data_IF_430094654752
#
_entry.id   IF_430094654752
#
_cell.length_a   1.000
_cell.length_b   1.000
_cell.length_c   1.000
_cell.angle_alpha   90.00
_cell.angle_beta   90.00
_cell.angle_gamma   90.00
#
_symmetry.space_group_name_H-M   'P 1'
#
loop_
_entity.id
_entity.type
_entity.pdbx_description
1 polymer ?
#
# COMPACT_ATOMS: atom_id res chain seq x y z
N UNK A 1 3.91 -1.65 -7.51
CA UNK A 1 2.67 -1.30 -8.14
C UNK A 1 1.68 -1.11 -6.47
N UNK A 2 0.90 0.49 -7.01
CA UNK A 2 0.50 0.44 -5.47
C UNK A 2 -1.12 0.93 -5.52
N UNK A 3 -1.56 0.53 -6.97
CA UNK A 3 -3.18 0.32 -7.20
C UNK A 3 -4.40 -0.31 -6.63
N UNK A 4 -3.58 -1.20 -6.11
CA UNK A 4 -4.34 -2.48 -5.18
C UNK A 4 -5.34 -3.55 -6.00
N UNK A 5 -5.01 -3.26 -7.74
CA UNK A 5 -5.97 -4.13 -8.17
C UNK A 5 -5.71 -5.73 -8.32
N UNK A 6 -6.69 -5.96 -8.24
CA UNK A 6 -6.47 -7.66 -8.45
C UNK A 6 -5.59 -8.22 -9.92
N UNK A 7 -4.96 -9.27 -9.35
CA UNK A 7 -3.97 -9.65 -10.84
C UNK A 7 -3.13 -8.64 -11.59
N UNK A 8 -2.55 -7.25 -11.00
CA UNK A 8 -2.09 -6.45 -11.14
C UNK A 8 -0.02 -7.04 -11.41
N UNK A 9 0.11 -7.82 -10.21
CA UNK A 9 1.23 -8.26 -10.02
C UNK A 9 2.11 -9.08 -11.47
N UNK A 10 1.06 -10.43 -11.49
CA UNK A 10 1.07 -11.29 -12.66
C UNK A 10 0.97 -10.80 -13.95
N UNK A 11 0.08 -9.57 -14.33
CA UNK A 11 0.07 -8.58 -15.41
C UNK A 11 1.67 -8.26 -15.96
N UNK A 12 1.74 -7.33 -14.56
CA UNK A 12 3.28 -6.38 -14.87
C UNK A 12 4.22 -7.43 -14.82
N UNK A 13 4.18 -8.90 -13.96
CA UNK A 13 5.29 -9.62 -14.32
C UNK A 13 5.35 -10.06 -16.03
N UNK A 14 4.47 -10.88 -16.37
CA UNK A 14 4.58 -11.15 -17.58
C UNK A 14 4.91 -10.01 -19.07
N UNK A 15 4.47 -9.00 -18.70
CA UNK A 15 4.95 -8.00 -19.56
C UNK A 15 6.50 -7.51 -19.19
N UNK A 16 7.20 -7.24 -18.43
CA UNK A 16 8.21 -7.45 -18.24
C UNK A 16 9.16 -8.44 -18.53
N UNK A 17 8.58 -10.01 -18.53
CA UNK A 17 9.33 -11.15 -18.94
C UNK A 17 9.28 -11.05 -20.06
N UNK A 18 8.38 -10.95 -21.04
CA UNK A 18 7.51 -10.69 -22.48
C UNK A 18 8.66 -9.75 -23.17
N UNK A 19 9.39 -8.14 -22.22
CA UNK A 19 9.94 -7.39 -22.96
C UNK A 19 11.78 -8.00 -22.25
N UNK A 20 11.96 -8.70 -22.02
CA UNK A 20 13.29 -9.56 -21.50
C UNK A 20 13.76 -8.42 -20.21
N UNK A 21 12.90 -8.29 -19.47
CA UNK A 21 13.18 -7.33 -17.89
C UNK A 21 13.21 -8.37 -16.79
N UNK A 22 13.97 -9.39 -17.19
CA UNK A 22 13.18 -10.34 -15.59
C UNK A 22 14.34 -9.87 -14.30
N UNK A 23 14.90 -8.98 -14.43
CA UNK A 23 16.28 -8.53 -13.86
C UNK A 23 15.11 -7.28 -12.65
N UNK A 24 14.24 -6.86 -13.38
CA UNK A 24 13.54 -5.75 -12.99
C UNK A 24 12.70 -6.38 -11.66
N UNK A 25 12.49 -6.48 -10.49
CA UNK A 25 11.72 -6.83 -9.27
C UNK A 25 10.68 -6.04 -9.44
N UNK A 26 9.40 -6.60 -8.60
CA UNK A 26 8.12 -6.02 -8.54
C UNK A 26 8.17 -5.74 -6.61
N UNK A 27 8.16 -4.52 -6.62
CA UNK A 27 7.53 -4.46 -5.03
C UNK A 27 6.15 -4.37 -5.34
N UNK A 28 5.33 -5.01 -4.35
CA UNK A 28 3.68 -4.87 -4.66
C UNK A 28 3.37 -4.15 -3.05
N UNK A 29 2.38 -3.61 -3.31
CA UNK A 29 1.88 -2.60 -2.05
C UNK A 29 0.82 -3.55 -1.57
N UNK A 30 1.20 -4.94 -1.09
CA UNK A 30 0.17 -6.10 -0.97
C UNK A 30 -0.78 -5.76 -0.23
N UNK A 31 -0.68 -5.28 0.82
CA UNK A 31 -1.06 -4.72 2.10
C UNK A 31 -1.74 -3.20 1.83
N UNK A 32 -2.26 -3.14 1.34
CA UNK A 32 -2.53 -1.26 1.20
C UNK A 32 -4.43 -0.78 1.63
N UNK A 33 -3.99 -0.51 2.87
CA UNK A 33 -5.59 0.08 3.20
C UNK A 33 -6.11 1.02 3.17
N UNK A 34 -7.28 1.48 3.28
CA UNK A 34 -8.17 2.49 3.33
C UNK A 34 -8.07 3.14 4.35
N UNK A 35 -7.13 3.90 4.39
CA UNK A 35 -6.67 4.67 5.42
C UNK A 35 -6.79 6.17 5.31
N UNK A 36 -7.22 6.90 6.23
CA UNK A 36 -7.05 8.42 6.82
C UNK A 36 -6.17 9.18 6.59
N UNK A 37 -4.72 7.99 7.00
CA UNK A 37 -3.56 8.63 7.27
C UNK A 37 -2.45 9.37 5.72
N UNK A 38 -3.33 9.07 4.86
CA UNK A 38 -3.36 9.66 3.27
C UNK A 38 -3.02 11.28 3.02
N UNK A 39 -3.74 11.78 3.81
CA UNK A 39 -4.23 13.01 3.98
C UNK A 39 -2.95 14.46 3.30
N UNK A 40 -1.68 14.33 3.88
CA UNK A 40 -0.79 14.92 3.58
C UNK A 40 -0.06 14.86 2.13
N UNK A 41 0.04 13.32 2.17
CA UNK A 41 0.46 12.85 0.61
C UNK A 41 -0.22 13.16 -0.52
N UNK A 42 -1.67 13.24 -0.34
CA UNK A 42 -2.22 13.93 -1.32
C UNK A 42 -2.43 15.38 -1.58
N UNK A 43 -2.24 16.05 -0.85
CA UNK A 43 -1.90 17.41 -0.73
C UNK A 43 -0.60 17.50 -1.43
N UNK A 44 0.10 17.10 -1.43
CA UNK A 44 1.47 17.50 -1.78
C UNK A 44 1.71 16.73 -3.12
N UNK A 45 0.67 15.84 -3.62
CA UNK A 45 0.99 15.51 -5.24
C UNK A 45 -0.29 16.37 -5.57
N UNK A 46 -1.04 17.90 -5.08
CA UNK A 46 -2.26 18.23 -5.97
C UNK A 46 -3.49 17.13 -6.39
N UNK A 47 -3.35 16.02 -5.93
CA UNK A 47 -4.13 15.06 -6.35
C UNK A 47 -5.49 14.75 -5.42
N UNK A 48 -5.97 15.78 -4.83
CA UNK A 48 -7.16 16.56 -4.07
C UNK A 48 -7.89 16.38 -5.79
N UNK A 49 -8.18 17.40 -6.68
CA UNK A 49 -8.34 17.36 -7.63
C UNK A 49 -8.99 16.27 -8.15
N UNK A 50 -8.13 15.12 -8.17
CA UNK A 50 -7.74 14.31 -8.91
C UNK A 50 -8.94 13.52 -8.46
N UNK A 51 -8.61 13.53 -7.06
CA UNK A 51 -10.21 12.75 -5.82
C UNK A 51 -11.13 13.19 -6.64
N UNK A 52 -11.64 14.58 -6.38
CA UNK A 52 -12.46 15.40 -6.73
C UNK A 52 -13.47 15.14 -7.41
N UNK A 53 -12.34 15.40 -8.70
CA UNK A 53 -13.38 14.76 -10.29
C UNK A 53 -13.44 13.44 -10.17
N UNK A 54 -12.90 12.28 -9.59
CA UNK A 54 -13.41 10.77 -9.49
C UNK A 54 -14.71 10.93 -8.18
N UNK A 55 -14.94 11.85 -7.38
CA UNK A 55 -16.09 11.71 -6.73
C UNK A 55 -17.19 12.39 -7.29
N UNK A 56 -17.07 13.20 -8.38
CA UNK A 56 -17.98 14.02 -9.56
C UNK A 56 -18.26 12.79 -10.45
N UNK A 57 -17.70 11.80 -10.59
CA UNK A 57 -18.00 10.36 -11.50
C UNK A 57 -18.34 9.16 -10.30
N UNK A 58 -18.78 9.31 -8.74
CA UNK A 58 -19.40 8.32 -8.07
C UNK A 58 -17.90 7.64 -7.31
N UNK A 59 -17.18 7.90 -7.80
CA UNK A 59 -16.02 7.63 -7.06
C UNK A 59 -15.26 8.88 -5.84
N UNK A 60 -16.08 8.35 -4.34
CA UNK A 60 -15.98 9.02 -3.08
C UNK A 60 -14.70 8.55 -2.06
N UNK A 61 -14.62 7.52 -2.32
CA UNK A 61 -13.10 6.88 -1.27
C UNK A 61 -12.62 5.39 -2.52
N UNK A 62 -11.59 4.73 -1.99
CA UNK A 62 -10.84 3.79 -2.18
C UNK A 62 -11.29 2.45 -1.73
N UNK A 63 -12.37 2.11 -1.03
CA UNK A 63 -13.00 1.37 -0.24
C UNK A 63 -13.48 -0.35 -1.02
N UNK A 64 -13.44 0.35 -2.27
CA UNK A 64 -13.88 -0.92 -3.45
C UNK A 64 -12.43 -1.92 -3.76
N UNK A 65 -11.28 -0.86 -3.44
CA UNK A 65 -10.34 -1.88 -3.79
C UNK A 65 -8.59 -1.94 -2.72
N UNK A 66 -8.89 -0.62 -2.05
CA UNK A 66 -7.86 -0.67 -0.86
C UNK A 66 -8.86 -1.67 0.33
N UNK A 67 -8.31 -1.98 0.86
CA UNK A 67 -8.48 -2.99 2.28
C UNK A 67 -8.95 -2.19 3.54
N UNK A 68 -10.33 -2.64 3.87
CA UNK A 68 -10.62 -2.35 5.47
C UNK A 68 -9.76 -2.24 6.68
N UNK A 69 -9.77 -1.46 6.92
CA UNK A 69 -8.60 -1.12 8.14
C UNK A 69 -9.13 -2.22 9.46
N UNK A 70 -9.89 -2.87 9.62
CA UNK A 70 -10.86 -3.86 10.33
C UNK A 70 -10.09 -4.86 9.71
N UNK A 71 -9.35 -5.54 8.76
CA UNK A 71 -9.51 -6.73 8.21
C UNK A 71 -7.96 -6.98 8.63
N UNK A 72 -7.67 -8.37 8.99
CA UNK A 72 -6.06 -8.98 9.65
C UNK A 72 -5.83 -10.21 8.58
N UNK A 73 -6.84 -10.99 8.78
CA UNK A 73 -6.60 -12.02 7.91
C UNK A 73 -6.96 -12.09 5.96
N UNK A 74 -7.27 -11.03 5.57
CA UNK A 74 -7.56 -10.90 4.30
C UNK A 74 -5.89 -10.20 3.79
N UNK A 75 -5.29 -9.41 4.73
CA UNK A 75 -4.05 -8.92 4.73
C UNK A 75 -3.37 -10.14 3.95
N UNK A 76 -2.76 -11.03 4.42
CA UNK A 76 -2.56 -12.62 4.32
C UNK A 76 -2.78 -13.33 3.41
N UNK A 77 -4.25 -13.35 3.02
CA UNK A 77 -5.04 -13.81 1.60
C UNK A 77 -3.73 -13.13 0.02
N UNK A 78 -3.96 -11.59 0.38
CA UNK A 78 -3.85 -10.37 -0.33
C UNK A 78 -1.95 -10.40 -0.70
N UNK A 79 -1.59 -10.68 0.22
CA UNK A 79 -0.03 -10.89 -0.29
C UNK A 79 0.22 -12.79 -0.34
N UNK A 80 -0.37 -13.72 -0.05
CA UNK A 80 -0.16 -15.02 -0.91
C UNK A 80 -0.57 -14.74 -2.71
N UNK A 81 -1.69 -14.17 -2.57
CA UNK A 81 -1.64 -13.68 -4.06
C UNK A 81 -0.55 -12.93 -4.93
N UNK A 82 -0.29 -11.85 -4.34
CA UNK A 82 0.70 -11.37 -4.81
C UNK A 82 2.28 -12.06 -5.55
N UNK A 83 2.50 -13.02 -3.94
CA UNK A 83 4.03 -13.97 -3.79
C UNK A 83 3.73 -15.21 -5.23
N UNK A 84 2.68 -15.20 -5.07
CA UNK A 84 2.45 -16.66 -6.27
C UNK A 84 2.08 -16.17 -7.98
N UNK A 85 1.66 -14.57 -7.68
CA UNK A 85 1.69 -13.68 -9.19
C UNK A 85 3.02 -13.41 -9.55
N UNK A 86 4.64 -13.54 -8.52
CA UNK A 86 5.79 -13.12 -8.40
C UNK A 86 6.20 -11.74 -7.86
N UNK A 87 5.51 -11.65 -6.76
CA UNK A 87 6.15 -10.19 -6.54
C UNK A 87 7.55 -10.66 -5.67
N UNK A 88 8.62 -10.17 -6.02
CA UNK A 88 9.96 -10.57 -5.62
C UNK A 88 10.21 -9.77 -3.53
N UNK A 89 9.07 -8.56 -3.90
CA UNK A 89 9.03 -8.18 -2.52
C UNK A 89 7.96 -7.50 -1.71
N UNK A 90 6.95 -7.59 -0.80
CA UNK A 90 5.51 -7.27 -0.49
C UNK A 90 5.64 -6.09 0.58
N UNK A 91 4.80 -5.13 0.38
CA UNK A 91 4.76 -4.08 1.27
C UNK A 91 3.31 -3.89 2.09
N UNK A 92 3.29 -3.62 3.19
CA UNK A 92 2.35 -3.23 3.99
C UNK A 92 1.94 -1.93 4.64
N UNK A 93 1.02 -1.00 3.93
CA UNK A 93 0.77 0.49 4.21
C UNK A 93 -0.86 0.66 4.80
N UNK A 94 -0.59 1.59 5.56
CA UNK A 94 0.00 2.36 5.99
C UNK A 94 1.19 1.33 7.28
N UNK A 95 2.06 1.94 8.05
CA UNK A 95 2.75 1.48 8.96
C UNK A 95 3.34 1.28 10.37
N UNK A 96 2.76 2.60 10.81
CA UNK A 96 2.72 2.52 12.10
C UNK A 96 1.37 2.14 12.84
N UNK A 97 0.21 2.26 12.47
CA UNK A 97 -1.00 1.58 12.71
C UNK A 97 -1.56 0.06 12.33
N UNK A 98 -0.21 -1.10 11.76
CA UNK A 98 -0.28 -1.92 11.13
C UNK A 98 0.74 -2.82 10.94
N UNK A 99 1.48 -2.55 12.35
CA UNK A 99 2.62 -3.64 12.88
C UNK A 99 2.37 -4.69 13.30
N UNK A 100 1.35 -4.73 13.54
CA UNK A 100 0.81 -6.31 13.55
C UNK A 100 0.69 -6.77 12.17
N UNK A 101 -0.09 -6.59 11.28
CA UNK A 101 0.12 -7.16 9.73
C UNK A 101 1.51 -7.03 9.23
N UNK A 102 2.04 -6.06 9.41
CA UNK A 102 3.78 -6.34 9.04
C UNK A 102 4.52 -7.53 9.68
N UNK A 103 4.22 -7.94 11.41
CA UNK A 103 4.62 -8.92 12.34
C UNK A 103 3.97 -10.00 11.06
N UNK A 104 2.79 -10.39 11.29
CA UNK A 104 1.96 -11.28 10.68
C UNK A 104 2.51 -11.78 9.59
N UNK A 105 3.04 -10.87 8.20
CA UNK A 105 3.12 -11.43 6.71
C UNK A 105 4.78 -11.72 7.34
N UNK A 106 5.53 -10.83 7.91
CA UNK A 106 7.17 -11.47 8.08
C UNK A 106 7.05 -13.02 8.74
N UNK A 107 5.91 -13.08 9.91
CA UNK A 107 6.50 -14.29 10.31
C UNK A 107 5.82 -15.96 9.48
N UNK A 108 4.58 -15.11 8.15
CA UNK A 108 3.46 -16.35 7.78
C UNK A 108 4.61 -16.74 6.37
N UNK A 109 5.22 -15.59 5.64
CA UNK A 109 5.56 -15.73 4.21
C UNK A 109 7.79 -16.25 4.30
N UNK A 110 8.15 -15.15 5.38
CA UNK A 110 9.72 -15.30 5.47
C UNK A 110 10.28 -14.11 4.18
N UNK A 111 9.71 -13.76 3.36
CA UNK A 111 10.01 -12.78 2.41
C UNK A 111 10.62 -11.58 2.66
N UNK A 112 11.05 -10.61 2.03
CA UNK A 112 11.58 -9.50 2.18
C UNK A 112 10.22 -8.72 2.08
N UNK A 113 10.20 -8.02 3.45
CA UNK A 113 9.02 -7.30 3.82
C UNK A 113 9.02 -5.73 4.34
N UNK A 114 8.67 -5.36 3.72
CA UNK A 114 8.75 -3.41 3.81
C UNK A 114 7.06 -2.99 4.36
N UNK A 115 7.46 -1.74 4.44
CA UNK A 115 6.56 -1.03 5.56
C UNK A 115 6.64 0.34 5.55
N UNK A 116 5.64 1.24 4.84
CA UNK A 116 5.43 2.56 4.71
C UNK A 116 4.61 3.20 5.82
N UNK A 117 5.74 4.01 6.12
CA UNK A 117 5.40 5.28 7.75
C UNK A 117 5.07 6.14 6.28
N UNK A 118 4.02 6.15 6.01
CA UNK A 118 2.91 7.55 5.88
C UNK A 118 2.79 8.83 6.13
N UNK A 119 2.44 10.08 5.01
CA UNK A 119 2.79 11.07 5.24
C UNK A 119 1.92 11.52 6.47
N UNK A 120 0.57 11.32 7.19
CA UNK A 120 0.07 11.19 7.86
C UNK A 120 0.59 11.32 9.54
N UNK A 121 1.25 9.49 9.61
CA UNK A 121 2.38 9.59 10.70
C UNK A 121 3.47 10.25 10.35
N UNK A 122 4.44 10.20 9.84
CA UNK A 122 5.14 11.37 9.31
C UNK A 122 4.83 13.11 9.86
N UNK A 123 3.78 13.88 9.60
CA UNK A 123 3.12 15.15 9.77
C UNK A 123 2.59 14.87 11.16
N UNK A 124 2.17 13.96 11.94
CA UNK A 124 2.00 13.66 13.35
C UNK A 124 2.96 13.86 14.36
N UNK A 125 4.08 13.16 14.19
CA UNK A 125 5.78 13.38 14.67
C UNK A 125 5.99 14.75 14.32
N UNK A 126 6.27 15.32 13.42
CA UNK A 126 6.59 16.79 12.49
C UNK A 126 5.97 17.79 13.82
N UNK A 127 4.94 17.62 13.89
CA UNK A 127 3.83 18.73 14.31
C UNK A 127 3.95 18.58 15.96
N UNK A 128 4.13 17.19 16.27
CA UNK A 128 4.26 17.00 18.29
C UNK A 128 5.89 17.71 18.31
N UNK A 129 6.91 17.20 17.83
CA UNK A 129 8.17 17.97 17.88
C UNK A 129 8.23 19.57 18.02
N UNK A 130 7.42 19.80 16.74
CA UNK A 130 7.65 21.37 16.25
C UNK A 130 6.75 22.40 17.46
N UNK A 131 5.90 21.49 18.49
CA UNK A 131 5.09 21.98 18.98
C UNK A 131 5.49 21.86 20.54
N UNK A 132 6.91 20.96 20.83
CA UNK A 132 7.72 20.99 21.85
C UNK A 132 6.90 19.49 22.90
N UNK A 133 5.83 18.94 22.14
CA UNK A 133 5.35 17.60 22.70
C UNK A 133 6.10 16.29 23.12
N UNK A 134 6.82 16.19 21.86
CA UNK A 134 7.77 15.24 21.91
C UNK A 134 9.24 15.71 21.09
#
# INVERSE_FOLDING_TARGET
>A
PSDMMDGRVRAIRAALDENQKEEIGILSYAAKYASAFYGPFRDALGSHAALGTAKSLGVADKKTYQMDPANTDEALREVAFDLDEGADLVMVKPAMSCLDIIYRVKQTFGVPTLAYQVSGEYAMIQAATANGWL
#
